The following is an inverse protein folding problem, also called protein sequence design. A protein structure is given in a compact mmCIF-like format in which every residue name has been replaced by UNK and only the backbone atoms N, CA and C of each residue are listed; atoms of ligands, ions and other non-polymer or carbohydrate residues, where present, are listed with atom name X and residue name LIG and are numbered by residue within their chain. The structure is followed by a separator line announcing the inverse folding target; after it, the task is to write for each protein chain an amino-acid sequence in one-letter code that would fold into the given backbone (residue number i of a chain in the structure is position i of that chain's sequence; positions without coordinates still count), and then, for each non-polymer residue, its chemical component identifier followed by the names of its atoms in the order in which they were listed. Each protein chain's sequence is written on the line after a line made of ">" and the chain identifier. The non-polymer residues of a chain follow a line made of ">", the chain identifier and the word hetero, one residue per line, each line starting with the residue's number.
data_IF_861560305309
#
_entry.id   IF_861560305309
#
_cell.length_a   1.000
_cell.length_b   1.000
_cell.length_c   1.000
_cell.angle_alpha   90.00
_cell.angle_beta   90.00
_cell.angle_gamma   90.00
#
_symmetry.space_group_name_H-M   'P 1'
#
loop_
_entity.id
_entity.type
_entity.pdbx_description
1 polymer ?
#
# COMPACT_ATOMS: atom_id res chain seq x y z
N UNK A 1 12.54 -4.58 7.61
CA UNK A 1 11.89 -5.77 6.86
C UNK A 1 10.56 -5.43 6.06
N UNK A 2 10.98 -5.86 5.09
CA UNK A 2 9.34 -5.71 4.34
C UNK A 2 8.31 -6.86 4.34
N UNK A 3 7.14 -6.80 4.55
CA UNK A 3 6.60 -7.89 4.99
C UNK A 3 5.43 -8.13 3.88
N UNK A 4 4.54 -8.23 2.76
CA UNK A 4 3.78 -8.46 2.19
C UNK A 4 2.75 -9.34 1.92
N UNK A 5 1.48 -9.21 1.72
CA UNK A 5 1.02 -9.91 1.65
C UNK A 5 -0.51 -9.51 0.41
N UNK A 6 -0.45 -9.76 -0.38
CA UNK A 6 -1.42 -9.52 -1.72
C UNK A 6 -2.30 -10.53 -2.08
N UNK A 7 -3.78 -10.15 -1.94
CA UNK A 7 -4.74 -11.12 -2.65
C UNK A 7 -5.12 -10.53 -3.96
N UNK A 8 -5.24 -11.84 -4.74
CA UNK A 8 -5.55 -11.39 -6.20
C UNK A 8 -7.04 -12.00 -6.38
N UNK A 9 -8.06 -11.92 -7.46
CA UNK A 9 -8.88 -12.94 -8.40
C UNK A 9 -8.50 -12.32 -9.85
N UNK A 10 -8.78 -13.64 -10.57
CA UNK A 10 -8.52 -13.70 -11.60
C UNK A 10 -9.72 -13.56 -12.54
N UNK A 11 -10.63 -12.41 -13.26
CA UNK A 11 -11.48 -12.27 -13.87
C UNK A 11 -11.58 -12.50 -15.42
N UNK A 12 -12.35 -13.32 -15.65
CA UNK A 12 -12.42 -13.35 -17.72
C UNK A 12 -12.59 -12.38 -17.71
N UNK A 13 -12.06 -11.70 -18.92
CA UNK A 13 -12.14 -10.21 -19.45
C UNK A 13 -12.84 -10.75 -20.78
N UNK A 14 -13.42 -9.68 -21.10
CA UNK A 14 -14.33 -10.05 -22.50
C UNK A 14 -13.58 -9.37 -24.14
N UNK A 15 -12.43 -8.45 -23.18
CA UNK A 15 -12.03 -7.58 -24.28
C UNK A 15 -11.45 -8.54 -25.28
N UNK A 16 -10.82 -8.12 -27.01
CA UNK A 16 -10.75 -8.87 -28.05
C UNK A 16 -9.45 -9.08 -27.58
N UNK A 17 -8.41 -8.57 -27.08
CA UNK A 17 -6.83 -8.79 -26.67
C UNK A 17 -6.87 -9.70 -25.67
N UNK A 18 -7.49 -10.26 -24.49
CA UNK A 18 -7.29 -10.51 -23.11
C UNK A 18 -8.57 -11.51 -22.84
N UNK A 19 -8.38 -12.67 -22.36
CA UNK A 19 -9.34 -13.45 -21.84
C UNK A 19 -9.05 -13.50 -20.33
N UNK A 20 -8.48 -13.08 -19.45
CA UNK A 20 -8.28 -13.24 -18.77
C UNK A 20 -7.82 -11.87 -17.58
N UNK A 21 -7.77 -11.52 -16.89
CA UNK A 21 -7.41 -10.12 -15.91
C UNK A 21 -7.44 -10.37 -14.29
N UNK A 22 -6.19 -9.86 -13.62
CA UNK A 22 -5.97 -9.77 -12.74
C UNK A 22 -6.66 -8.49 -11.57
N UNK A 23 -7.32 -8.70 -10.59
CA UNK A 23 -7.67 -7.79 -9.68
C UNK A 23 -7.12 -7.97 -8.92
N UNK A 24 -6.67 -6.97 -7.55
CA UNK A 24 -6.17 -6.86 -6.66
C UNK A 24 -7.65 -7.01 -5.88
N UNK A 25 -7.89 -7.17 -4.86
CA UNK A 25 -9.22 -7.26 -4.02
C UNK A 25 -8.58 -7.21 -2.50
N UNK A 26 -7.21 -7.56 -1.74
CA UNK A 26 -6.47 -6.74 -0.77
C UNK A 26 -5.13 -6.82 -0.58
N UNK A 27 -4.98 -5.95 0.11
CA UNK A 27 -3.37 -5.97 0.84
C UNK A 27 -3.18 -5.83 1.85
N UNK A 28 -1.93 -6.20 2.27
CA UNK A 28 -0.96 -5.65 3.80
C UNK A 28 0.37 -5.72 3.47
N UNK A 29 0.91 -4.82 2.76
CA UNK A 29 2.54 -3.93 2.65
C UNK A 29 2.57 -3.22 4.59
N UNK A 30 3.75 -4.04 4.70
CA UNK A 30 4.38 -3.52 6.15
C UNK A 30 5.84 -3.59 5.80
N UNK A 31 5.85 -2.02 6.52
CA UNK A 31 7.56 -1.98 7.01
C UNK A 31 7.55 -2.16 7.85
N UNK A 32 8.82 -2.84 8.16
CA UNK A 32 9.23 -2.93 10.11
C UNK A 32 10.65 -2.54 9.99
N UNK A 33 10.60 -2.40 11.72
CA UNK A 33 12.40 -2.59 12.10
C UNK A 33 12.92 -3.68 11.98
N UNK A 34 14.09 -3.45 12.85
CA UNK A 34 14.91 -4.99 12.68
C UNK A 34 14.35 -5.99 13.98
N UNK A 35 13.45 -5.92 14.56
CA UNK A 35 13.16 -6.30 15.74
C UNK A 35 11.69 -6.71 14.98
N UNK A 36 11.14 -6.50 13.88
CA UNK A 36 10.20 -6.99 13.33
C UNK A 36 8.85 -6.18 13.54
N UNK A 37 8.61 -4.86 14.35
CA UNK A 37 7.65 -4.64 14.67
C UNK A 37 7.08 -3.26 13.57
N UNK A 38 6.08 -2.75 13.72
CA UNK A 38 5.53 -2.19 12.74
C UNK A 38 6.23 -0.91 12.88
N UNK A 39 7.01 0.09 11.43
CA UNK A 39 6.65 1.40 11.71
C UNK A 39 5.90 1.75 10.28
N UNK A 40 5.46 1.71 9.11
CA UNK A 40 4.53 1.74 8.35
C UNK A 40 3.80 0.60 7.65
N UNK A 41 2.39 0.82 7.65
CA UNK A 41 1.90 -0.59 6.91
C UNK A 41 0.85 0.27 6.21
N UNK A 42 0.57 -0.09 4.64
CA UNK A 42 -0.21 0.36 3.74
C UNK A 42 -1.49 -1.26 3.41
N UNK A 43 -2.72 -1.03 4.32
CA UNK A 43 -3.60 -1.83 4.47
C UNK A 43 -4.79 -1.47 3.04
N UNK A 44 -5.68 -2.79 2.70
CA UNK A 44 -7.06 -2.71 2.07
C UNK A 44 -7.68 -4.22 1.84
N UNK A 45 -8.85 -3.98 2.63
CA UNK A 45 -9.47 -5.58 2.58
C UNK A 45 -10.90 -4.92 2.63
N UNK A 46 -11.82 -5.99 1.85
CA UNK A 46 -13.31 -5.68 1.93
C UNK A 46 -13.59 -6.48 3.00
N UNK A 47 -13.10 -7.03 4.08
CA UNK A 47 -13.64 -7.66 5.35
C UNK A 47 -13.78 -6.99 6.62
N UNK A 48 -14.66 -7.60 7.91
CA UNK A 48 -15.56 -7.28 8.26
C UNK A 48 -14.93 -6.35 9.94
N UNK A 49 -13.95 -5.95 9.76
CA UNK A 49 -13.17 -5.46 11.07
C UNK A 49 -12.34 -4.53 10.46
N UNK A 50 -12.46 -3.07 10.97
CA UNK A 50 -11.79 -1.92 10.37
C UNK A 50 -12.52 -1.64 8.94
N UNK A 51 -11.73 -0.16 8.78
CA UNK A 51 -12.51 0.03 7.46
C UNK A 51 -12.01 -0.34 6.08
N UNK A 52 -13.10 -0.43 5.42
CA UNK A 52 -12.82 -1.39 3.69
C UNK A 52 -12.43 -0.38 3.06
N UNK A 53 -11.76 1.05 3.27
CA UNK A 53 -10.90 1.55 2.23
C UNK A 53 -9.55 1.38 2.63
N UNK A 54 -9.15 1.90 1.39
CA UNK A 54 -7.22 1.80 1.12
C UNK A 54 -7.13 2.74 3.14
N UNK A 55 -6.00 2.12 3.71
CA UNK A 55 -5.67 3.01 4.84
C UNK A 55 -4.13 2.94 5.30
N UNK A 56 -3.59 3.92 6.02
CA UNK A 56 -2.13 3.84 6.44
C UNK A 56 -2.34 3.60 7.79
N UNK A 57 -1.50 3.02 8.45
CA UNK A 57 -1.25 2.79 9.91
C UNK A 57 0.13 3.89 9.75
N UNK A 58 0.43 4.27 10.71
CA UNK A 58 1.59 4.47 11.13
C UNK A 58 2.35 3.73 12.82
N UNK A 59 3.35 3.46 13.27
CA UNK A 59 3.64 2.64 14.03
C UNK A 59 3.05 3.74 15.52
N UNK A 60 2.35 2.62 16.24
CA UNK A 60 2.40 3.43 17.50
C UNK A 60 2.99 3.37 18.81
N UNK A 61 4.42 3.59 18.31
CA UNK A 61 5.88 4.01 18.99
C UNK A 61 5.80 5.64 19.16
N UNK A 62 4.99 6.09 18.07
CA UNK A 62 5.05 7.75 17.72
C UNK A 62 4.11 8.04 18.56
N UNK A 63 4.58 8.56 19.96
CA UNK A 63 3.47 8.88 21.15
C UNK A 63 2.49 10.37 21.03
N UNK A 64 1.70 10.30 21.60
CA UNK A 64 0.06 11.70 21.26
C UNK A 64 0.86 12.52 20.87
N UNK A 65 0.42 12.79 19.88
CA UNK A 65 0.52 14.62 19.31
C UNK A 65 -0.78 15.60 19.21
N UNK A 66 -0.27 17.01 19.78
CA UNK A 66 -1.32 17.58 20.11
C UNK A 66 -1.20 18.08 19.06
N UNK A 67 -3.37 17.75 18.22
CA UNK A 67 -3.97 18.19 16.60
C UNK A 67 -4.59 19.33 17.09
N UNK A 68 -5.07 20.53 16.04
CA UNK A 68 -5.51 21.60 16.55
C UNK A 68 -5.64 22.39 17.72
N UNK A 69 -6.51 23.24 18.12
CA UNK A 69 -7.08 23.41 19.06
C UNK A 69 -8.14 23.23 19.91
N UNK A 70 -7.96 22.91 21.26
CA UNK A 70 -9.09 21.74 21.88
C UNK A 70 -9.30 20.30 21.99
N UNK A 71 -8.11 20.23 20.99
CA UNK A 71 -8.46 18.30 21.27
C UNK A 71 -7.35 17.62 22.08
N UNK A 72 -7.51 16.94 22.56
CA UNK A 72 -6.83 15.66 23.13
C UNK A 72 -5.73 15.47 22.62
N UNK A 73 -4.56 15.55 23.13
CA UNK A 73 -3.58 14.72 21.86
C UNK A 73 -3.80 13.49 21.47
N UNK A 74 -3.90 13.01 20.18
CA UNK A 74 -4.16 12.03 19.73
C UNK A 74 -3.04 10.96 19.32
N UNK A 75 -3.54 9.55 19.30
CA UNK A 75 -2.46 8.37 19.23
C UNK A 75 -2.66 8.26 17.17
N UNK A 76 -1.27 8.50 16.76
CA UNK A 76 -1.70 8.25 14.81
C UNK A 76 -1.65 6.50 14.80
N UNK A 77 -1.28 6.37 15.45
CA UNK A 77 -0.70 4.40 15.54
C UNK A 77 -1.99 3.72 15.85
N UNK A 78 -3.03 4.58 16.34
CA UNK A 78 -4.74 3.75 16.25
C UNK A 78 -5.78 4.46 15.17
N UNK A 79 -5.07 5.52 14.20
CA UNK A 79 -5.64 5.93 13.10
C UNK A 79 -5.56 4.95 11.85
N UNK A 80 -6.49 5.14 11.24
CA UNK A 80 -6.59 4.93 9.54
C UNK A 80 -6.64 5.64 8.71
N UNK A 81 -5.22 6.11 8.38
CA UNK A 81 -4.79 7.16 7.42
C UNK A 81 -5.70 7.05 6.00
N UNK A 82 -6.90 7.50 5.51
CA UNK A 82 -7.19 6.83 4.29
C UNK A 82 -6.46 7.61 3.38
N UNK A 83 -6.15 6.59 1.92
CA UNK A 83 -5.42 6.89 1.31
C UNK A 83 -6.19 6.12 -0.32
N UNK A 84 -5.84 6.34 -1.29
CA UNK A 84 -6.12 5.84 -2.86
C UNK A 84 -5.32 4.31 -2.57
N UNK A 85 -6.14 3.33 -3.77
CA UNK A 85 -5.15 2.00 -3.71
C UNK A 85 -3.89 2.30 -3.66
N UNK A 86 -2.80 1.39 -3.41
CA UNK A 86 -1.70 2.15 -3.53
C UNK A 86 -0.81 0.57 -4.04
N UNK A 87 -0.26 1.05 -5.36
CA UNK A 87 0.57 0.00 -5.78
C UNK A 87 1.76 -0.30 -4.90
N UNK A 88 1.87 -1.83 -5.15
CA UNK A 88 3.24 -2.46 -4.72
C UNK A 88 4.49 -2.08 -5.04
N UNK A 89 4.59 -1.53 -6.16
CA UNK A 89 5.89 -0.89 -6.69
C UNK A 89 5.96 0.38 -6.08
N UNK A 90 5.05 1.24 -5.68
CA UNK A 90 5.27 2.54 -5.12
C UNK A 90 5.81 2.24 -3.44
N UNK A 91 5.59 1.34 -3.14
CA UNK A 91 6.28 1.01 -1.58
C UNK A 91 7.91 0.51 -1.86
N UNK A 92 7.59 0.00 -2.96
CA UNK A 92 9.42 -0.73 -3.57
C UNK A 92 10.41 0.74 -3.76
N UNK A 93 9.56 1.74 -4.29
CA UNK A 93 10.52 3.05 -4.67
C UNK A 93 10.61 3.72 -3.19
N UNK A 94 9.65 4.22 -2.55
CA UNK A 94 9.85 4.38 -0.99
C UNK A 94 10.49 3.85 -0.61
N UNK A 95 10.41 2.51 -0.41
CA UNK A 95 11.86 1.86 0.34
C UNK A 95 13.42 2.19 -0.39
N UNK A 96 13.67 2.38 -1.77
CA UNK A 96 15.10 2.48 -2.23
C UNK A 96 15.16 3.74 -2.29
N UNK A 97 14.21 4.76 -2.47
CA UNK A 97 14.59 6.23 -2.40
C UNK A 97 14.33 6.99 -0.92
N UNK A 98 13.63 6.75 -0.09
CA UNK A 98 13.60 7.04 0.85
C UNK A 98 14.14 6.34 2.50
N UNK A 99 13.79 5.15 2.21
CA UNK A 99 14.72 4.44 3.14
C UNK A 99 16.34 3.80 3.08
N UNK A 100 16.65 4.28 1.42
CA UNK A 100 17.96 4.49 1.10
C UNK A 100 18.13 2.63 1.06
N UNK A 101 17.22 1.48 0.93
CA UNK A 101 17.69 0.54 0.79
C UNK A 101 18.35 0.36 -0.86
N UNK A 102 19.00 -0.14 -0.70
CA UNK A 102 20.12 -0.98 -1.79
C UNK A 102 19.15 -1.84 -2.73
N UNK A 103 18.53 -0.99 -4.28
CA UNK A 103 18.20 -2.08 -5.42
C UNK A 103 19.01 -3.35 -5.53
N UNK A 104 18.43 -4.20 -6.23
CA UNK A 104 18.80 -5.47 -6.33
C UNK A 104 19.32 -5.13 -8.14
N UNK A 105 18.26 -4.63 -8.38
CA UNK A 105 18.23 -4.54 -10.33
C UNK A 105 18.76 -3.29 -10.56
N UNK A 106 19.29 -3.36 -11.73
CA UNK A 106 19.68 -2.10 -12.42
C UNK A 106 18.52 -1.10 -13.24
N UNK A 107 18.01 -1.67 -13.91
CA UNK A 107 16.41 -0.78 -14.38
C UNK A 107 15.21 -0.94 -13.17
N UNK A 108 15.13 -1.19 -11.97
CA UNK A 108 14.39 -0.67 -11.23
C UNK A 108 13.18 0.31 -11.22
N UNK A 109 14.05 1.75 -11.38
CA UNK A 109 13.34 2.41 -11.92
C UNK A 109 12.03 2.00 -13.01
N UNK A 110 12.66 1.70 -13.91
CA UNK A 110 11.92 1.60 -15.45
C UNK A 110 10.79 0.33 -15.16
N UNK A 111 11.26 -0.64 -14.28
CA UNK A 111 10.27 -1.52 -13.89
C UNK A 111 9.45 -1.05 -12.75
N UNK A 112 9.29 -0.25 -12.11
CA UNK A 112 8.90 -0.03 -10.85
C UNK A 112 7.68 1.01 -11.57
N UNK A 113 8.23 1.81 -12.21
CA UNK A 113 7.20 3.32 -13.49
C UNK A 113 6.21 2.15 -13.99
N UNK A 114 6.94 1.11 -14.81
CA UNK A 114 5.38 0.53 -15.43
C UNK A 114 4.83 -0.81 -14.78
N UNK A 115 5.06 -0.72 -13.39
CA UNK A 115 4.19 -1.37 -12.67
C UNK A 115 3.11 -0.51 -12.23
N UNK A 116 3.42 0.74 -11.91
CA UNK A 116 2.65 2.03 -11.21
C UNK A 116 1.79 2.50 -12.66
N UNK A 117 1.85 2.27 -13.62
CA UNK A 117 0.93 2.07 -14.96
C UNK A 117 0.41 1.31 -14.92
N UNK A 118 0.88 0.20 -15.24
CA UNK A 118 -0.29 -1.40 -15.36
C UNK A 118 -1.49 -1.13 -14.09
N UNK A 119 -0.79 -0.60 -12.85
CA UNK A 119 -1.96 -0.58 -11.84
C UNK A 119 -2.84 0.63 -12.23
N UNK A 120 -2.57 1.69 -12.63
CA UNK A 120 -3.21 2.58 -12.92
C UNK A 120 -4.45 2.78 -14.17
N UNK A 121 -4.18 1.92 -14.76
CA UNK A 121 -5.03 1.30 -16.37
C UNK A 121 -6.03 0.49 -15.66
N UNK A 122 -5.60 -0.33 -14.22
CA UNK A 122 -6.33 -1.43 -13.49
C UNK A 122 -7.40 -0.55 -13.13
N UNK A 123 -7.14 0.44 -12.23
CA UNK A 123 -7.92 1.38 -11.62
C UNK A 123 -8.82 2.46 -12.42
N UNK A 124 -8.78 2.91 -13.80
CA UNK A 124 -9.37 3.27 -14.60
C UNK A 124 -10.55 2.80 -14.36
N UNK A 125 -11.46 3.56 -14.68
CA UNK A 125 -13.21 3.27 -15.29
C UNK A 125 -12.95 2.49 -16.36
N UNK A 126 -13.70 1.62 -16.86
CA UNK A 126 -13.91 1.26 -18.63
C UNK A 126 -14.47 2.58 -18.76
N UNK A 127 -14.02 2.97 -20.26
CA UNK A 127 -14.52 3.83 -21.24
C UNK A 127 -16.08 3.35 -21.27
#
# INVERSE_FOLDING_TARGET
>A
MLRLTHSYRVVADSSVDRLWRVETVAYWYQILDREARELLAYHWHLQTVGPAFPHLHISGRIGTLPVGRNVPPVALGEMHLPTSHVPFAAVARLLITEFRIAPMRRDWQATLAAGEAAFAREQAPPD
#
